data_IF_678928784419
#
_entry.id   IF_678928784419
#
_cell.length_a   1.000
_cell.length_b   1.000
_cell.length_c   1.000
_cell.angle_alpha   90.00
_cell.angle_beta   90.00
_cell.angle_gamma   90.00
#
_symmetry.space_group_name_H-M   'P 1'
#
loop_
_entity.id
_entity.type
_entity.pdbx_description
1 polymer ?
#
# COMPACT_ATOMS: atom_id res chain seq x y z
N UNK A 1 7.60 1.86 41.16
CA UNK A 1 7.61 2.38 40.26
C UNK A 1 6.99 3.35 39.77
N UNK A 2 5.76 3.43 40.66
CA UNK A 2 4.69 4.40 40.14
C UNK A 2 5.01 5.80 40.59
N UNK A 3 5.68 6.29 41.59
CA UNK A 3 5.76 7.54 42.40
C UNK A 3 6.91 8.48 41.63
N UNK A 4 8.03 7.72 40.92
CA UNK A 4 9.08 8.64 40.62
C UNK A 4 8.44 9.45 39.41
N UNK A 5 7.18 8.95 38.42
CA UNK A 5 6.68 9.51 37.22
C UNK A 5 5.66 10.68 37.70
N UNK A 6 5.31 10.78 39.12
CA UNK A 6 4.34 11.81 39.53
C UNK A 6 5.50 13.03 39.98
N UNK A 7 6.80 12.83 40.40
CA UNK A 7 7.88 13.98 40.67
C UNK A 7 7.96 14.89 38.87
N UNK A 8 8.51 13.81 37.91
CA UNK A 8 8.47 14.74 36.74
C UNK A 8 8.12 14.80 36.06
N UNK A 9 6.45 14.74 36.42
CA UNK A 9 4.87 15.31 35.72
C UNK A 9 4.59 16.57 35.97
N UNK A 10 5.12 16.67 37.78
CA UNK A 10 5.12 17.96 37.85
C UNK A 10 5.99 18.70 37.92
N UNK A 11 7.12 18.71 37.56
CA UNK A 11 8.08 19.89 37.06
C UNK A 11 7.94 19.96 35.78
N UNK A 12 7.47 18.92 34.75
CA UNK A 12 7.29 19.42 33.33
C UNK A 12 6.00 20.29 33.22
N UNK A 13 5.14 19.74 34.03
CA UNK A 13 4.00 21.35 33.93
C UNK A 13 4.31 22.15 34.67
N UNK A 14 5.58 22.32 35.70
CA UNK A 14 5.57 23.61 36.01
C UNK A 14 6.52 24.40 34.89
N UNK A 15 7.23 24.25 34.36
CA UNK A 15 8.23 24.62 33.64
C UNK A 15 7.29 24.79 32.48
N UNK A 16 6.17 23.97 31.45
CA UNK A 16 5.97 24.24 31.04
C UNK A 16 4.85 25.57 31.11
N UNK A 17 3.98 25.43 32.26
CA UNK A 17 3.17 26.59 32.78
C UNK A 17 4.18 28.06 32.62
N UNK A 18 5.39 27.88 32.76
CA UNK A 18 6.02 28.93 33.26
C UNK A 18 6.93 29.23 31.70
N UNK A 19 7.02 28.39 30.72
CA UNK A 19 7.33 28.86 29.13
C UNK A 19 5.94 29.53 28.52
N UNK A 20 4.28 29.58 29.12
CA UNK A 20 3.67 29.98 28.87
C UNK A 20 3.15 31.28 29.48
N UNK A 21 3.69 31.64 30.77
CA UNK A 21 4.06 32.74 31.01
C UNK A 21 4.62 34.16 30.62
N UNK A 22 5.86 33.66 29.74
CA UNK A 22 6.54 35.22 28.96
C UNK A 22 5.82 35.07 27.68
N UNK A 23 5.22 36.63 28.19
CA UNK A 23 4.63 36.84 26.52
C UNK A 23 5.38 37.03 25.29
N UNK A 24 6.80 37.15 25.60
CA UNK A 24 7.66 37.10 24.17
C UNK A 24 7.87 35.37 23.77
N UNK A 25 7.53 34.52 24.67
CA UNK A 25 7.89 32.57 24.29
C UNK A 25 6.35 32.75 23.81
N UNK A 26 5.31 33.04 24.22
CA UNK A 26 3.78 32.39 23.76
C UNK A 26 4.01 33.18 22.12
N UNK A 27 4.46 34.90 22.12
CA UNK A 27 4.88 35.02 20.56
C UNK A 27 5.12 34.19 19.90
N UNK A 28 6.10 33.88 20.12
CA UNK A 28 7.67 32.38 19.26
C UNK A 28 6.63 31.22 19.11
N UNK A 29 5.78 31.31 19.63
CA UNK A 29 5.23 29.80 19.74
C UNK A 29 3.74 29.88 18.69
N UNK A 30 3.47 30.74 18.95
CA UNK A 30 2.58 31.18 18.08
C UNK A 30 2.95 31.51 16.32
N UNK A 31 4.03 32.33 16.44
CA UNK A 31 4.78 32.31 14.70
C UNK A 31 5.61 31.04 14.48
N UNK A 32 6.07 30.28 15.37
CA UNK A 32 6.40 29.02 14.91
C UNK A 32 5.42 27.86 14.79
N UNK A 33 4.33 28.15 15.31
CA UNK A 33 3.13 27.11 14.73
C UNK A 33 2.75 27.83 13.30
N UNK A 34 2.29 29.07 13.47
CA UNK A 34 1.92 29.79 11.97
C UNK A 34 2.73 28.98 10.84
N UNK A 35 4.43 29.50 11.13
CA UNK A 35 5.08 28.68 9.83
C UNK A 35 5.01 27.29 9.42
N UNK A 36 5.06 26.31 10.85
CA UNK A 36 4.36 24.80 10.46
C UNK A 36 3.12 24.81 9.85
N UNK A 37 2.21 25.17 9.81
CA UNK A 37 0.91 25.72 9.56
C UNK A 37 0.66 26.08 8.09
N UNK A 38 1.56 27.00 7.78
CA UNK A 38 1.99 27.87 6.45
C UNK A 38 2.65 26.84 5.40
N UNK A 39 3.85 26.00 6.23
CA UNK A 39 4.59 25.31 5.52
C UNK A 39 4.04 24.56 4.04
N UNK A 40 3.15 23.09 5.04
CA UNK A 40 2.56 22.91 3.72
C UNK A 40 1.84 23.04 3.25
N UNK A 41 1.11 24.58 2.74
CA UNK A 41 0.25 24.76 2.03
C UNK A 41 1.37 25.97 1.22
N UNK A 42 2.26 26.25 1.54
CA UNK A 42 3.42 27.34 0.90
C UNK A 42 3.95 26.01 0.16
N UNK A 43 4.54 24.67 0.32
CA UNK A 43 5.26 23.71 -0.48
C UNK A 43 4.10 23.44 -1.71
N UNK A 44 2.65 23.26 -1.75
CA UNK A 44 1.79 23.43 -2.02
C UNK A 44 1.36 24.83 -3.30
N UNK A 45 1.14 25.72 -3.17
CA UNK A 45 1.62 27.22 -3.34
C UNK A 45 2.72 27.20 -4.20
N UNK A 46 4.26 26.95 -3.91
CA UNK A 46 5.13 27.24 -4.50
C UNK A 46 5.29 25.74 -5.69
N UNK A 47 4.81 24.94 -5.51
CA UNK A 47 4.64 23.89 -6.91
C UNK A 47 3.60 23.65 -8.30
N UNK A 48 2.90 24.87 -7.65
CA UNK A 48 2.02 25.11 -8.49
C UNK A 48 0.89 24.36 -7.88
N UNK A 49 -0.33 25.40 -7.29
CA UNK A 49 -1.87 24.60 -7.04
C UNK A 49 -2.14 23.91 -8.00
N UNK A 50 -1.80 23.03 -8.33
CA UNK A 50 -2.49 21.69 -8.85
C UNK A 50 -2.35 21.07 -8.04
N UNK A 51 -3.49 20.68 -7.06
CA UNK A 51 -3.43 19.42 -6.38
C UNK A 51 -3.35 18.39 -7.20
N UNK A 52 -2.15 17.93 -7.31
CA UNK A 52 -1.55 16.30 -7.75
C UNK A 52 -2.82 15.12 -7.42
N UNK A 53 -4.16 15.82 -8.35
CA UNK A 53 -4.84 14.79 -8.92
C UNK A 53 -3.76 13.88 -8.81
N UNK A 54 -3.30 13.13 -8.52
CA UNK A 54 -2.64 11.30 -8.51
C UNK A 54 -3.58 11.10 -9.85
N UNK A 55 -3.09 11.29 -11.08
CA UNK A 55 -3.82 10.99 -12.17
C UNK A 55 -3.70 9.21 -12.40
N UNK A 56 -4.24 8.29 -11.70
CA UNK A 56 -3.55 7.28 -11.61
C UNK A 56 -2.99 6.55 -12.72
N UNK A 57 -2.27 6.21 -12.28
CA UNK A 57 -2.04 5.06 -14.30
C UNK A 57 -3.09 5.00 -14.84
N UNK A 58 -2.79 5.45 -15.78
CA UNK A 58 -3.93 4.73 -17.14
C UNK A 58 -3.26 4.36 -18.31
N UNK A 59 -3.86 3.27 -18.68
CA UNK A 59 -2.91 2.31 -20.09
C UNK A 59 -3.20 3.13 -20.95
N UNK A 60 -1.89 3.80 -22.25
CA UNK A 60 -1.80 4.35 -22.78
C UNK A 60 -2.06 3.31 -24.33
N UNK A 61 -2.59 2.59 -23.63
CA UNK A 61 -3.31 1.76 -25.00
C UNK A 61 -4.53 1.75 -25.39
N UNK A 62 -4.87 1.71 -26.59
CA UNK A 62 -6.47 2.10 -26.75
C UNK A 62 -6.98 0.62 -27.31
N UNK A 63 -6.03 -0.62 -27.53
CA UNK A 63 -7.27 -2.03 -27.57
C UNK A 63 -6.73 -2.82 -27.18
N UNK A 64 -7.14 -4.22 -26.23
CA UNK A 64 -6.48 -5.06 -25.59
C UNK A 64 -6.70 -6.82 -25.87
N UNK A 65 -6.27 -7.43 -26.73
CA UNK A 65 -7.14 -8.96 -26.69
C UNK A 65 -6.38 -9.90 -25.74
N UNK A 66 -7.27 -10.89 -25.48
CA UNK A 66 -7.16 -12.00 -24.65
C UNK A 66 -7.42 -13.33 -25.27
N UNK A 67 -6.17 -13.80 -26.43
CA UNK A 67 -6.32 -14.92 -27.09
C UNK A 67 -5.72 -15.99 -26.43
N UNK A 68 -7.03 -16.96 -25.57
CA UNK A 68 -7.16 -18.00 -24.71
C UNK A 68 -7.14 -19.69 -25.99
N UNK A 69 -5.89 -19.73 -25.70
CA UNK A 69 -5.26 -20.86 -26.75
C UNK A 69 -5.53 -22.11 -25.47
N UNK A 70 -6.15 -22.18 -24.08
CA UNK A 70 -6.59 -23.24 -23.53
C UNK A 70 -8.02 -23.59 -23.24
N UNK A 71 -8.03 -25.05 -22.59
CA UNK A 71 -9.60 -25.04 -21.93
C UNK A 71 -10.33 -25.01 -21.00
N UNK A 72 -9.69 -23.61 -20.29
CA UNK A 72 -9.79 -22.97 -19.24
C UNK A 72 -10.70 -21.91 -19.52
N UNK A 73 -12.27 -21.36 -19.22
CA UNK A 73 -12.89 -20.65 -19.31
C UNK A 73 -12.24 -19.12 -18.88
N UNK A 74 -11.42 -18.34 -19.62
CA UNK A 74 -10.80 -16.91 -19.70
C UNK A 74 -11.46 -16.13 -20.16
N UNK A 75 -11.31 -14.98 -19.59
CA UNK A 75 -11.83 -13.77 -19.92
C UNK A 75 -11.74 -12.64 -19.92
N UNK A 76 -11.33 -11.45 -20.62
CA UNK A 76 -10.42 -10.59 -20.32
C UNK A 76 -11.37 -9.41 -19.50
N UNK A 77 -12.64 -9.84 -19.58
CA UNK A 77 -13.95 -8.44 -19.30
C UNK A 77 -13.43 -8.53 -17.83
N UNK A 78 -13.16 -8.84 -16.86
CA UNK A 78 -12.87 -8.47 -15.02
C UNK A 78 -12.00 -7.12 -15.27
N UNK A 79 -11.06 -7.27 -16.43
CA UNK A 79 -10.23 -5.75 -16.35
C UNK A 79 -10.87 -4.73 -16.31
N UNK A 80 -12.48 -4.43 -17.36
CA UNK A 80 -13.19 -3.68 -17.20
C UNK A 80 -13.33 -2.79 -15.98
N UNK A 81 -13.34 -3.58 -14.64
CA UNK A 81 -13.09 -3.13 -13.39
C UNK A 81 -12.17 -2.35 -12.84
N UNK A 82 -10.96 -2.65 -13.46
CA UNK A 82 -10.19 -1.77 -13.15
C UNK A 82 -10.02 -0.32 -13.72
N UNK A 83 -9.60 0.83 -12.47
CA UNK A 83 -9.28 2.29 -13.01
C UNK A 83 -8.57 2.36 -14.07
N UNK A 84 -6.92 1.49 -13.91
CA UNK A 84 -5.59 1.63 -15.29
C UNK A 84 -6.38 0.80 -16.27
N UNK A 85 -7.35 0.13 -16.73
CA UNK A 85 -7.83 -0.31 -17.80
C UNK A 85 -9.32 -0.09 -18.79
N UNK A 86 -9.37 1.49 -17.87
CA UNK A 86 -10.78 2.37 -18.39
C UNK A 86 -10.94 3.06 -19.29
N UNK A 87 -11.64 2.75 -20.23
CA UNK A 87 -11.46 3.64 -21.32
C UNK A 87 -10.92 2.48 -22.52
N UNK A 88 -10.04 1.44 -22.21
CA UNK A 88 -9.55 0.20 -23.41
C UNK A 88 -10.54 -0.14 -23.40
N UNK A 89 -10.31 -0.30 -25.35
CA UNK A 89 -11.17 -1.60 -26.08
C UNK A 89 -10.56 -3.27 -25.32
N UNK A 90 -11.36 -3.86 -24.21
CA UNK A 90 -11.14 -5.21 -23.94
C UNK A 90 -11.39 -6.19 -25.37
N UNK A 91 -11.13 -7.08 -25.75
CA UNK A 91 -11.55 -8.09 -26.65
C UNK A 91 -11.07 -10.05 -26.37
N UNK A 92 -11.90 -10.47 -26.19
CA UNK A 92 -11.64 -11.49 -25.62
C UNK A 92 -11.32 -12.71 -27.37
N UNK A 93 -10.38 -13.06 -27.32
CA UNK A 93 -10.19 -13.87 -29.07
C UNK A 93 -8.54 -13.20 -29.64
N UNK A 94 -8.32 -13.69 -30.65
CA UNK A 94 -7.63 -12.65 -31.66
C UNK A 94 -7.55 -11.77 -32.23
N UNK A 95 -7.08 -10.59 -32.08
CA UNK A 95 -7.66 -9.53 -32.83
C UNK A 95 -5.98 -8.82 -33.09
N UNK A 96 -5.89 -8.33 -34.61
CA UNK A 96 -4.92 -7.89 -35.57
C UNK A 96 -5.15 -6.36 -35.22
N UNK A 97 -6.19 -6.13 -34.90
CA UNK A 97 -6.27 -4.76 -34.25
C UNK A 97 -5.94 -4.26 -32.75
N UNK A 98 -5.57 -4.57 -32.52
CA UNK A 98 -5.10 -4.90 -30.93
C UNK A 98 -3.72 -3.83 -30.68
N UNK A 99 -3.39 -3.33 -29.70
CA UNK A 99 -2.69 -2.85 -29.37
C UNK A 99 -1.22 -3.86 -28.50
N UNK A 100 -1.60 -4.53 -27.91
CA UNK A 100 -1.45 -5.35 -26.79
C UNK A 100 -2.54 -7.01 -27.07
N UNK A 101 -1.84 -7.90 -27.30
CA UNK A 101 -2.30 -9.19 -27.30
C UNK A 101 -1.60 -10.14 -26.00
N UNK A 102 -2.10 -10.56 -25.17
CA UNK A 102 -1.88 -11.27 -24.02
C UNK A 102 -2.38 -12.85 -24.74
N UNK A 103 -1.28 -13.51 -24.92
CA UNK A 103 -1.62 -15.32 -25.42
C UNK A 103 -1.47 -16.51 -24.63
N UNK A 104 -2.22 -16.90 -23.69
CA UNK A 104 -2.55 -17.88 -23.05
C UNK A 104 -2.28 -19.01 -23.70
N UNK A 105 -1.66 -20.16 -23.34
CA UNK A 105 -0.53 -21.41 -24.21
C UNK A 105 -0.70 -22.48 -23.08
N UNK A 106 -1.40 -23.61 -23.31
CA UNK A 106 -0.69 -24.68 -22.62
C UNK A 106 0.95 -25.46 -22.95
N UNK A 107 1.77 -25.74 -22.07
CA UNK A 107 3.04 -26.33 -22.19
C UNK A 107 3.79 -27.40 -21.32
N UNK A 108 3.49 -28.50 -21.60
CA UNK A 108 4.08 -29.59 -20.88
C UNK A 108 3.48 -29.81 -19.64
N UNK A 109 2.25 -28.78 -19.18
CA UNK A 109 1.37 -29.27 -17.96
C UNK A 109 1.34 -28.07 -17.30
N UNK A 110 2.03 -26.54 -17.69
CA UNK A 110 1.99 -25.43 -17.24
C UNK A 110 1.52 -24.85 -18.49
N UNK A 111 1.04 -23.37 -17.46
CA UNK A 111 0.29 -21.96 -18.26
C UNK A 111 1.59 -21.49 -18.38
N UNK A 112 1.69 -20.94 -20.02
CA UNK A 112 2.57 -19.87 -20.42
C UNK A 112 1.30 -18.97 -21.08
N UNK A 113 2.02 -17.38 -20.47
CA UNK A 113 1.62 -16.02 -21.30
C UNK A 113 2.56 -15.63 -22.05
N UNK A 114 2.58 -15.57 -22.96
CA UNK A 114 3.22 -14.85 -23.87
C UNK A 114 2.19 -13.64 -24.23
N UNK A 115 3.25 -12.08 -24.40
CA UNK A 115 2.82 -10.87 -24.78
C UNK A 115 3.39 -10.41 -26.15
N UNK A 116 2.40 -9.72 -27.18
CA UNK A 116 3.33 -9.57 -27.99
C UNK A 116 2.38 -8.30 -28.69
N UNK A 117 2.49 -7.38 -29.19
CA UNK A 117 2.22 -6.12 -29.48
C UNK A 117 3.17 -5.06 -29.66
N UNK A 118 2.37 -3.49 -29.84
CA UNK A 118 3.48 -2.21 -29.44
C UNK A 118 3.20 -1.73 -28.52
N UNK A 119 2.47 -2.21 -27.51
CA UNK A 119 2.82 -1.25 -26.13
C UNK A 119 3.56 -1.23 -25.40
N UNK A 120 3.78 0.28 -24.74
CA UNK A 120 5.06 0.46 -23.50
C UNK A 120 5.02 -0.67 -22.92
N UNK A 121 6.18 -0.76 -22.12
CA UNK A 121 6.49 -1.35 -21.28
C UNK A 121 5.89 -1.92 -19.74
N UNK A 122 5.54 -0.78 -19.57
CA UNK A 122 4.57 -0.25 -18.35
C UNK A 122 3.46 -1.33 -18.48
N UNK A 123 2.42 -0.99 -19.70
CA UNK A 123 1.30 -1.59 -19.85
C UNK A 123 1.62 -2.67 -20.19
N UNK A 124 2.50 -3.63 -20.41
CA UNK A 124 3.07 -5.20 -20.83
C UNK A 124 2.89 -5.29 -19.34
N UNK A 125 3.57 -4.88 -18.87
CA UNK A 125 3.77 -5.32 -17.37
C UNK A 125 2.66 -5.46 -16.45
N UNK A 126 1.62 -4.39 -16.45
CA UNK A 126 0.21 -4.34 -15.78
C UNK A 126 -0.83 -5.43 -16.96
N UNK A 127 -0.54 -5.36 -17.71
CA UNK A 127 -1.51 -6.51 -18.72
C UNK A 127 -0.58 -8.02 -18.18
N UNK A 128 0.36 -8.24 -17.87
CA UNK A 128 1.15 -9.35 -17.96
C UNK A 128 0.68 -10.08 -16.07
N UNK A 129 0.39 -8.78 -15.43
CA UNK A 129 0.32 -9.13 -13.82
C UNK A 129 -1.36 -9.60 -13.91
N UNK A 130 -2.27 -8.66 -14.66
CA UNK A 130 -3.34 -8.69 -14.80
C UNK A 130 -3.98 -10.47 -15.62
N UNK A 131 -3.47 -10.92 -16.07
CA UNK A 131 -3.85 -12.02 -17.35
C UNK A 131 -2.95 -13.30 -16.12
N UNK A 132 -2.18 -13.16 -15.72
CA UNK A 132 -1.42 -14.13 -14.63
C UNK A 132 -2.89 -14.47 -13.33
N UNK A 133 -3.57 -13.02 -13.31
CA UNK A 133 -4.34 -13.34 -11.71
C UNK A 133 -5.22 -13.76 -12.48
N UNK A 134 -5.90 -13.55 -13.07
CA UNK A 134 -6.98 -14.12 -14.41
C UNK A 134 -6.43 -15.66 -14.57
N UNK A 135 -5.83 -16.26 -15.22
CA UNK A 135 -5.35 -17.69 -15.34
C UNK A 135 -5.46 -18.58 -13.50
N UNK A 136 -5.07 -17.44 -12.88
CA UNK A 136 -4.89 -18.16 -11.65
C UNK A 136 -6.18 -18.64 -11.12
N UNK A 137 -7.18 -17.56 -11.08
CA UNK A 137 -8.57 -17.67 -10.95
C UNK A 137 -9.73 -18.35 -11.83
N UNK A 138 -9.06 -18.14 -12.93
CA UNK A 138 -9.54 -19.71 -13.75
C UNK A 138 -9.03 -20.84 -13.65
N UNK A 139 -8.31 -21.46 -13.19
CA UNK A 139 -7.61 -23.02 -12.35
C UNK A 139 -8.14 -22.87 -11.42
N UNK A 140 -8.41 -21.99 -10.53
CA UNK A 140 -9.51 -21.86 -9.36
C UNK A 140 -10.30 -22.83 -9.34
N UNK A 141 -11.48 -21.86 -10.17
CA UNK A 141 -12.80 -22.30 -10.71
C UNK A 141 -12.56 -23.35 -11.48
N UNK A 142 -11.85 -24.02 -12.20
CA UNK A 142 -11.43 -25.16 -12.87
C UNK A 142 -11.42 -26.53 -12.24
N UNK A 143 -10.93 -26.12 -11.18
CA UNK A 143 -10.39 -27.18 -10.48
C UNK A 143 -11.50 -27.03 -8.91
N UNK A 144 -12.78 -26.65 -9.17
CA UNK A 144 -13.40 -26.80 -8.45
C UNK A 144 -13.42 -26.53 -6.78
N UNK A 145 -12.42 -25.43 -6.69
CA UNK A 145 -12.02 -25.02 -5.34
C UNK A 145 -12.87 -24.16 -4.99
N UNK A 146 -13.66 -24.19 -3.66
CA UNK A 146 -14.40 -23.56 -2.98
C UNK A 146 -13.73 -22.06 -2.56
N UNK A 147 -14.60 -20.97 -2.71
CA UNK A 147 -13.68 -19.61 -1.20
C UNK A 147 -13.47 -20.70 -0.23
N UNK A 148 -14.29 -21.10 0.90
CA UNK A 148 -13.69 -21.55 2.16
C UNK A 148 -12.72 -22.57 2.00
N UNK A 149 -12.48 -23.31 1.00
CA UNK A 149 -11.06 -24.22 0.92
C UNK A 149 -10.18 -23.50 0.44
N UNK A 150 -10.21 -22.56 -0.48
CA UNK A 150 -9.39 -21.43 -0.98
C UNK A 150 -8.49 -20.50 0.49
N UNK A 151 -9.71 -20.18 1.52
CA UNK A 151 -9.51 -19.53 2.68
C UNK A 151 -8.46 -20.39 3.75
N UNK A 152 -8.99 -21.64 3.60
CA UNK A 152 -8.05 -22.87 4.69
C UNK A 152 -6.54 -22.99 3.60
N UNK A 153 -6.64 -22.81 2.40
CA UNK A 153 -5.20 -22.94 1.78
C UNK A 153 -4.49 -21.85 1.41
N UNK A 154 -4.99 -20.65 1.91
CA UNK A 154 -3.92 -19.47 2.22
C UNK A 154 -4.21 -19.08 3.79
N UNK A 155 -4.81 -19.23 4.41
CA UNK A 155 -5.04 -19.43 6.30
C UNK A 155 -3.33 -19.29 6.72
N UNK A 156 -3.26 -18.52 7.59
CA UNK A 156 -2.17 -18.56 8.65
C UNK A 156 -2.57 -20.38 9.52
N UNK A 157 -1.35 -21.11 9.59
CA UNK A 157 -1.53 -22.08 10.34
C UNK A 157 -1.32 -21.58 11.56
N UNK A 158 -2.25 -21.79 12.66
CA UNK A 158 -1.90 -21.75 14.22
C UNK A 158 -1.01 -22.78 14.48
N UNK A 159 -0.20 -22.65 15.37
CA UNK A 159 0.51 -23.77 15.74
C UNK A 159 0.41 -23.83 17.29
N UNK A 160 -0.48 -24.54 17.78
CA UNK A 160 -0.41 -25.03 19.26
C UNK A 160 0.48 -25.87 20.07
N UNK A 161 1.16 -25.24 20.22
CA UNK A 161 1.90 -25.34 21.08
C UNK A 161 1.63 -26.01 22.52
N UNK A 162 2.32 -27.22 22.93
CA UNK A 162 1.53 -27.88 24.86
C UNK A 162 2.52 -26.43 25.59
N UNK A 163 1.77 -26.63 26.91
CA UNK A 163 2.17 -25.32 27.40
C UNK A 163 3.46 -25.71 28.00
N UNK A 164 4.14 -26.62 28.18
CA UNK A 164 5.83 -27.19 28.46
C UNK A 164 6.63 -26.22 27.08
N UNK A 165 6.13 -25.59 26.58
CA UNK A 165 6.68 -25.41 25.21
C UNK A 165 6.61 -24.07 24.72
N UNK A 166 5.54 -23.39 25.31
CA UNK A 166 5.24 -21.92 25.07
C UNK A 166 6.67 -21.15 25.09
N UNK A 167 7.15 -20.35 24.20
CA UNK A 167 8.33 -19.76 24.36
C UNK A 167 8.10 -18.68 25.77
N UNK A 168 8.74 -18.64 26.44
CA UNK A 168 8.94 -17.67 27.82
C UNK A 168 9.03 -16.18 26.88
N UNK A 169 7.85 -15.72 27.42
CA UNK A 169 7.46 -14.52 27.26
C UNK A 169 8.84 -13.12 26.93
N UNK A 170 8.87 -12.84 25.67
CA UNK A 170 9.81 -12.37 24.84
C UNK A 170 10.89 -12.76 23.81
N UNK A 171 10.23 -14.04 22.55
CA UNK A 171 10.64 -14.13 21.78
C UNK A 171 9.36 -14.08 20.89
N UNK A 172 9.07 -13.09 20.38
CA UNK A 172 7.80 -12.53 19.43
C UNK A 172 8.98 -13.42 18.04
N UNK A 173 8.72 -14.06 17.35
CA UNK A 173 9.07 -14.38 16.18
C UNK A 173 8.30 -13.44 15.58
N UNK A 174 8.48 -12.15 15.07
CA UNK A 174 7.79 -11.32 14.43
C UNK A 174 7.78 -12.09 12.54
N UNK A 175 6.37 -12.48 12.09
CA UNK A 175 5.78 -12.70 11.12
C UNK A 175 5.61 -10.71 10.78
N UNK A 176 6.28 -11.32 9.06
CA UNK A 176 6.35 -9.49 8.78
C UNK A 176 4.83 -8.73 8.48
N UNK A 177 4.25 -8.43 9.88
CA UNK A 177 3.42 -7.03 9.83
C UNK A 177 3.91 -6.54 8.64
N UNK A 178 4.30 -5.90 7.33
CA UNK A 178 3.97 -5.62 6.78
C UNK A 178 2.51 -4.41 6.83
N UNK A 179 1.90 -3.28 7.83
CA UNK A 179 0.69 -2.50 7.56
C UNK A 179 1.15 -1.71 8.60
N UNK A 180 1.72 -1.85 10.11
CA UNK A 180 1.83 -0.86 10.58
C UNK A 180 2.83 0.04 11.37
N UNK A 181 4.00 0.38 9.98
CA UNK A 181 5.00 1.42 10.18
C UNK A 181 5.42 2.75 10.16
N UNK A 182 3.88 2.87 9.87
CA UNK A 182 3.79 4.60 8.87
C UNK A 182 2.78 5.36 9.95
N UNK A 183 2.09 4.70 10.85
CA UNK A 183 0.94 5.27 11.72
C UNK A 183 1.98 5.49 13.17
N UNK A 184 2.38 4.65 13.94
CA UNK A 184 3.43 5.01 14.83
C UNK A 184 4.25 5.83 14.51
N UNK A 185 5.33 5.85 13.13
CA UNK A 185 6.17 6.53 13.01
C UNK A 185 6.08 8.05 13.06
N UNK A 186 5.04 8.78 12.63
CA UNK A 186 4.61 10.06 12.65
C UNK A 186 4.58 11.12 14.05
N UNK A 187 3.79 9.93 14.48
CA UNK A 187 3.45 10.16 16.24
C UNK A 187 5.46 10.37 16.71
N UNK A 188 5.93 9.44 16.48
CA UNK A 188 6.64 9.02 17.40
C UNK A 188 7.77 9.95 17.26
N UNK A 189 8.21 10.55 15.78
CA UNK A 189 8.88 11.58 15.37
C UNK A 189 8.49 12.87 15.85
N UNK A 190 7.11 13.43 15.67
CA UNK A 190 6.73 14.33 16.60
C UNK A 190 6.86 14.67 17.73
N UNK A 191 6.43 13.52 18.82
CA UNK A 191 7.03 13.80 20.16
C UNK A 191 8.46 14.05 20.11
N UNK A 192 9.69 13.21 19.22
CA UNK A 192 10.83 13.16 19.55
C UNK A 192 11.90 15.16 19.18
N UNK A 193 10.43 15.60 18.04
CA UNK A 193 11.04 16.74 17.94
C UNK A 193 10.80 17.96 18.57
N UNK A 194 9.38 17.40 19.65
CA UNK A 194 9.22 18.28 20.81
C UNK A 194 10.46 18.42 21.65
N UNK A 195 10.46 16.91 21.85
CA UNK A 195 11.27 17.10 23.32
C UNK A 195 12.68 17.71 22.69
N UNK A 196 13.33 17.41 21.81
CA UNK A 196 14.31 17.72 21.11
C UNK A 196 14.47 19.49 21.13
N UNK A 197 13.23 19.94 20.85
CA UNK A 197 12.98 21.54 20.33
C UNK A 197 13.53 22.27 22.08
N UNK A 198 12.50 20.88 23.28
CA UNK A 198 12.42 21.22 25.04
C UNK A 198 14.12 21.38 25.42
N UNK A 199 14.53 20.72 24.97
CA UNK A 199 16.16 20.39 25.82
C UNK A 199 17.21 21.06 25.17
N UNK A 200 16.66 21.69 23.89
CA UNK A 200 17.47 22.72 23.21
C UNK A 200 17.48 23.79 24.02
N UNK A 201 16.20 24.09 24.69
CA UNK A 201 15.67 25.46 25.63
C UNK A 201 16.00 25.93 26.81
N UNK A 202 16.91 24.68 27.31
CA UNK A 202 16.92 24.32 28.50
C UNK A 202 18.43 24.55 28.79
#
# INVERSE_FOLDING_TARGET
>A
MREQLAGTRQVFSFTLRQFFRSRANNISLIVSLLVILASMPVMTYIQGGEAQTEELPRAAVSAVALDNQTDLTLSIAPLAQDAYWRGVTLTDGPSADADAVATVTVSGGDYRVTLTGKAGEEDMDYLRWSVVSLVEDARIAAAGITDAQLEILWGEYGVVLPDSMRPVEDVAIDDWEEDDFMDGFWVQYGYAIVVMMLCLLS
#
